data_IF_812270076208
#
_entry.id   IF_812270076208
#
_cell.length_a   1.000
_cell.length_b   1.000
_cell.length_c   1.000
_cell.angle_alpha   90.00
_cell.angle_beta   90.00
_cell.angle_gamma   90.00
#
_symmetry.space_group_name_H-M   'P 1'
#
loop_
_entity.id
_entity.type
_entity.pdbx_description
1 polymer ?
#
# COMPACT_ATOMS: atom_id res chain seq x y z
N UNK A 1 5.97 22.19 7.84
CA UNK A 1 6.39 21.49 6.70
C UNK A 1 6.42 20.05 6.96
N UNK A 2 6.00 19.54 6.39
CA UNK A 2 6.15 17.75 6.67
C UNK A 2 7.42 17.14 5.83
N UNK A 3 8.45 16.85 6.73
CA UNK A 3 9.43 15.89 6.21
C UNK A 3 8.68 14.36 5.68
N UNK A 4 9.27 13.95 5.06
CA UNK A 4 9.00 12.49 4.82
C UNK A 4 9.83 11.65 5.43
N UNK A 5 9.32 10.81 5.73
CA UNK A 5 10.67 10.01 6.11
C UNK A 5 11.85 9.16 5.26
N UNK A 6 13.13 8.86 5.65
CA UNK A 6 13.55 8.24 4.61
C UNK A 6 13.21 6.34 4.91
N UNK A 7 13.76 6.11 3.66
CA UNK A 7 13.82 4.47 3.85
C UNK A 7 14.28 3.63 4.88
N UNK A 8 15.49 4.20 5.30
CA UNK A 8 15.82 2.89 6.66
C UNK A 8 14.42 3.84 7.51
N UNK A 9 13.88 4.88 7.79
CA UNK A 9 13.38 4.85 9.01
C UNK A 9 12.18 4.56 8.38
N UNK A 10 11.45 3.89 7.22
CA UNK A 10 10.36 3.32 7.26
C UNK A 10 10.62 2.01 7.80
N UNK A 11 11.99 1.55 7.15
CA UNK A 11 12.22 -0.43 7.56
C UNK A 11 12.35 -0.60 9.43
N UNK A 12 12.80 1.06 9.60
CA UNK A 12 12.87 0.59 11.58
C UNK A 12 11.70 1.01 11.99
N UNK A 13 10.92 1.21 11.11
CA UNK A 13 9.57 1.50 11.67
C UNK A 13 8.63 0.28 11.87
N UNK A 14 8.71 -0.05 10.04
CA UNK A 14 7.87 -1.79 10.21
C UNK A 14 9.11 -2.93 10.65
N UNK A 15 10.32 -3.06 10.73
CA UNK A 15 10.86 -3.52 12.24
C UNK A 15 10.28 -3.67 13.51
N UNK A 16 9.97 -2.27 13.88
CA UNK A 16 9.17 -2.24 14.89
C UNK A 16 8.37 -2.73 15.59
N UNK A 17 7.05 -2.29 14.64
CA UNK A 17 6.23 -3.03 14.99
C UNK A 17 6.00 -4.57 14.75
N UNK A 18 6.39 -5.19 14.14
CA UNK A 18 6.64 -6.42 13.99
C UNK A 18 7.20 -7.35 14.81
N UNK A 19 7.89 -6.45 15.69
CA UNK A 19 8.78 -7.01 16.79
C UNK A 19 7.78 -6.96 18.01
N UNK A 20 6.35 -5.84 17.77
CA UNK A 20 5.49 -5.52 18.79
C UNK A 20 3.97 -6.11 18.36
N UNK A 21 4.40 -7.09 17.32
CA UNK A 21 2.83 -8.16 16.59
C UNK A 21 1.31 -7.16 16.00
N UNK A 22 2.56 -5.96 15.97
CA UNK A 22 1.54 -4.74 15.12
C UNK A 22 1.60 -5.23 13.69
N UNK A 23 0.30 -5.42 12.80
CA UNK A 23 1.09 -5.45 11.26
C UNK A 23 0.84 -3.79 10.88
N UNK A 24 1.88 -4.07 9.86
CA UNK A 24 2.31 -2.68 9.85
C UNK A 24 1.24 -2.24 8.56
N UNK A 25 0.73 -2.66 7.48
CA UNK A 25 -0.49 -2.17 6.94
C UNK A 25 -1.21 -1.82 7.79
N UNK A 26 -2.34 -2.51 8.45
CA UNK A 26 -2.93 -2.10 9.36
C UNK A 26 -3.03 -0.70 10.24
N UNK A 27 -1.71 -0.79 10.53
CA UNK A 27 -0.78 0.71 11.12
C UNK A 27 -1.42 1.77 10.52
N UNK A 28 -0.68 1.70 8.89
CA UNK A 28 -0.19 2.83 8.27
C UNK A 28 -1.98 2.93 7.99
N UNK A 29 -3.08 2.27 7.55
CA UNK A 29 -3.69 2.61 7.32
C UNK A 29 -4.87 3.63 7.82
N UNK A 30 -4.46 3.21 9.32
CA UNK A 30 -4.84 4.42 10.48
C UNK A 30 -3.94 5.80 10.63
N UNK A 31 -3.26 5.44 10.22
CA UNK A 31 -2.05 6.82 10.52
C UNK A 31 -1.09 7.69 9.66
N UNK A 32 -1.15 6.25 8.37
CA UNK A 32 0.14 6.96 7.42
C UNK A 32 1.15 6.87 7.57
N UNK A 33 1.76 6.47 8.13
CA UNK A 33 3.00 6.57 9.09
C UNK A 33 4.23 5.98 8.36
N UNK A 34 3.65 4.76 7.41
CA UNK A 34 4.73 3.85 7.01
C UNK A 34 4.80 4.25 4.97
N UNK A 35 3.48 4.36 4.43
CA UNK A 35 3.03 4.65 3.19
C UNK A 35 2.94 6.15 3.05
N UNK A 36 2.13 6.50 4.19
CA UNK A 36 2.11 7.98 4.04
C UNK A 36 0.87 8.45 3.61
N UNK A 37 -0.11 9.97 3.35
CA UNK A 37 -1.01 9.62 2.84
C UNK A 37 -1.46 10.73 1.70
N UNK A 38 -0.07 11.78 1.36
CA UNK A 38 0.38 12.74 0.44
C UNK A 38 0.40 11.75 -0.82
N UNK A 39 0.36 10.64 -0.84
CA UNK A 39 -0.03 10.14 -2.47
C UNK A 39 -0.81 9.06 -2.74
N UNK A 40 -2.07 9.24 -1.95
CA UNK A 40 -3.17 8.29 -1.97
C UNK A 40 -3.67 9.11 -3.52
N UNK A 41 -4.03 7.83 -4.54
CA UNK A 41 -4.27 7.78 -5.46
C UNK A 41 -6.25 7.74 -5.92
N UNK A 42 -6.14 6.61 -5.20
CA UNK A 42 -7.28 6.03 -5.23
C UNK A 42 -7.61 5.40 -3.75
N UNK A 43 -8.99 5.86 -3.38
CA UNK A 43 -9.51 5.19 -2.07
C UNK A 43 -11.13 4.62 -2.15
N UNK A 44 -11.32 3.13 -1.51
CA UNK A 44 -12.95 2.91 -1.26
C UNK A 44 -13.06 1.88 -0.26
N UNK A 45 -13.85 1.19 0.13
CA UNK A 45 -13.87 0.29 0.80
C UNK A 45 -13.01 -0.66 1.65
N UNK A 46 -12.96 -1.23 0.48
CA UNK A 46 -11.51 -2.47 0.65
C UNK A 46 -10.01 -1.68 0.29
N UNK A 47 -10.17 -0.84 -0.17
CA UNK A 47 -8.69 -0.64 -1.35
C UNK A 47 -8.07 0.93 -1.03
N UNK A 48 -6.99 1.01 -0.56
CA UNK A 48 -6.21 2.34 -0.61
C UNK A 48 -4.88 2.38 -1.74
N UNK A 49 -5.22 2.81 -2.65
CA UNK A 49 -3.67 3.26 -4.03
C UNK A 49 -2.99 3.94 -3.36
N UNK A 50 -1.78 4.06 -3.70
CA UNK A 50 -0.65 5.07 -3.12
C UNK A 50 0.40 4.60 -3.93
N UNK A 51 1.03 6.21 -3.99
CA UNK A 51 2.02 5.81 -5.00
C UNK A 51 3.60 5.69 -3.53
N UNK A 52 4.57 5.15 -4.64
CA UNK A 52 5.34 5.22 -3.39
C UNK A 52 6.64 6.07 -3.20
N UNK A 53 6.79 6.22 -2.05
CA UNK A 53 7.50 7.32 -1.31
C UNK A 53 8.88 7.37 -1.94
N UNK A 54 9.64 6.19 -2.25
CA UNK A 54 10.59 5.84 -2.09
C UNK A 54 10.68 4.78 -3.66
N UNK A 55 10.31 5.24 -4.78
CA UNK A 55 9.53 4.63 -5.98
C UNK A 55 11.60 3.87 -6.65
N UNK A 56 10.88 2.90 -6.97
CA UNK A 56 12.59 1.75 -7.93
C UNK A 56 12.44 2.11 -8.83
N UNK A 57 10.99 2.47 -9.89
CA UNK A 57 10.48 2.68 -11.07
C UNK A 57 9.73 3.99 -11.39
N UNK A 58 9.48 4.80 -12.23
CA UNK A 58 8.53 5.73 -12.39
C UNK A 58 7.65 4.73 -12.54
N UNK A 59 6.11 5.02 -11.89
CA UNK A 59 5.17 4.55 -11.42
C UNK A 59 5.00 3.23 -10.66
N UNK A 60 5.70 3.11 -9.85
CA UNK A 60 5.92 2.53 -8.73
C UNK A 60 4.50 2.66 -7.81
N UNK A 61 3.98 2.16 -7.93
CA UNK A 61 2.41 1.68 -6.60
C UNK A 61 2.14 0.77 -5.95
N UNK A 62 1.16 0.97 -5.01
CA UNK A 62 1.27 0.09 -3.75
C UNK A 62 -0.13 -0.02 -3.81
N UNK A 63 -0.78 -1.07 -4.02
CA UNK A 63 -2.20 -1.52 -3.47
C UNK A 63 -2.28 -1.90 -2.27
N UNK A 64 -3.03 -1.04 -1.17
CA UNK A 64 -3.13 -1.99 -0.01
C UNK A 64 -5.00 -2.45 0.26
N UNK A 65 -4.93 -3.79 0.62
CA UNK A 65 -6.17 -4.25 0.93
C UNK A 65 -6.50 -4.32 2.21
N UNK A 66 -7.76 -3.32 2.26
CA UNK A 66 -7.89 -2.84 3.81
C UNK A 66 -7.99 -4.09 4.79
N UNK A 67 -9.15 -5.03 4.71
CA UNK A 67 -9.36 -6.37 5.27
C UNK A 67 -7.78 -6.82 5.57
N UNK A 68 -7.54 -7.07 6.70
CA UNK A 68 -6.87 -7.62 7.67
C UNK A 68 -6.74 -8.90 6.98
N UNK A 69 -5.41 -9.89 6.52
CA UNK A 69 -5.08 -11.28 6.15
C UNK A 69 -3.53 -11.09 6.61
N UNK A 70 -3.11 -12.23 6.66
CA UNK A 70 -2.06 -12.79 7.41
C UNK A 70 -1.34 -13.25 6.19
N UNK A 71 -1.99 -13.72 5.77
CA UNK A 71 -1.16 -13.68 4.02
C UNK A 71 -2.45 -14.45 3.05
N UNK A 72 -2.34 -14.31 1.50
CA UNK A 72 -2.42 -14.77 0.23
C UNK A 72 -3.45 -15.96 0.42
N UNK A 73 -2.77 -17.02 1.12
CA UNK A 73 -3.66 -18.25 1.27
C UNK A 73 -5.01 -18.17 2.09
N UNK A 74 -4.94 -17.23 2.66
CA UNK A 74 -5.99 -16.94 3.73
C UNK A 74 -7.91 -16.18 3.10
N UNK A 75 -7.46 -15.63 1.67
CA UNK A 75 -8.23 -15.08 0.73
C UNK A 75 -9.32 -15.84 0.49
N UNK A 76 -10.23 -15.43 0.17
CA UNK A 76 -11.84 -16.25 -0.23
C UNK A 76 -11.84 -15.72 -1.93
N UNK A 77 -11.91 -16.32 -2.76
CA UNK A 77 -11.84 -16.42 -4.01
C UNK A 77 -12.21 -15.05 -4.75
N UNK A 78 -13.50 -14.49 -4.24
CA UNK A 78 -14.21 -13.28 -4.58
C UNK A 78 -12.67 -12.43 -4.09
N UNK A 79 -12.49 -12.43 -2.59
CA UNK A 79 -11.08 -11.13 -2.54
C UNK A 79 -10.50 -11.34 -3.28
N UNK A 80 -9.96 -12.49 -3.94
CA UNK A 80 -8.29 -12.90 -4.79
C UNK A 80 -9.02 -12.18 -6.09
N UNK A 81 -9.97 -12.54 -6.77
CA UNK A 81 -10.52 -12.04 -7.71
C UNK A 81 -10.35 -10.36 -7.57
N UNK A 82 -11.12 -9.21 -6.66
CA UNK A 82 -11.10 -8.34 -6.37
C UNK A 82 -9.55 -7.80 -6.37
N UNK A 83 -9.16 -8.31 -5.87
CA UNK A 83 -7.38 -7.71 -5.80
C UNK A 83 -6.73 -7.45 -7.12
N UNK A 84 -7.12 -8.81 -7.72
CA UNK A 84 -6.30 -8.99 -8.83
C UNK A 84 -7.11 -8.29 -10.28
N UNK A 85 -7.90 -7.65 -9.83
CA UNK A 85 -9.12 -6.79 -10.92
C UNK A 85 -8.38 -5.27 -10.38
N UNK A 86 -8.18 -4.93 -9.20
CA UNK A 86 -7.76 -3.73 -8.75
C UNK A 86 -6.31 -3.63 -9.35
N UNK A 87 -5.36 -4.25 -9.70
CA UNK A 87 -4.35 -4.60 -9.73
C UNK A 87 -4.35 -3.87 -11.61
N UNK A 88 -4.65 -5.07 -11.78
CA UNK A 88 -5.41 -4.96 -13.46
C UNK A 88 -5.46 -3.13 -13.64
N UNK A 89 -6.64 -2.34 -13.20
CA UNK A 89 -7.05 -0.90 -13.19
C UNK A 89 -5.90 -0.13 -13.15
N UNK A 90 -5.19 -0.52 -12.05
CA UNK A 90 -3.84 0.33 -11.63
C UNK A 90 -2.96 0.60 -12.78
N UNK A 91 -2.84 -1.31 -13.45
CA UNK A 91 -1.56 -0.83 -14.47
C UNK A 91 -2.16 -0.11 -15.63
N UNK A 92 -3.73 -0.38 -15.98
CA UNK A 92 -4.03 0.40 -16.72
C UNK A 92 -4.01 2.29 -16.85
N UNK A 93 -4.41 2.50 -15.66
CA UNK A 93 -4.15 4.04 -15.64
C UNK A 93 -2.25 4.65 -15.67
N UNK A 94 -1.46 3.84 -14.86
CA UNK A 94 -0.31 4.04 -15.03
C UNK A 94 0.04 3.95 -16.97
N UNK A 95 -0.23 3.11 -17.39
CA UNK A 95 0.02 3.75 -18.89
C UNK A 95 -0.69 4.01 -19.70
N UNK A 96 -1.72 4.37 -19.15
CA UNK A 96 -2.59 5.31 -20.08
C UNK A 96 -1.77 6.82 -19.51
N UNK A 97 -1.15 6.86 -18.33
CA UNK A 97 -0.28 8.15 -17.73
C UNK A 97 1.24 8.59 -18.49
N UNK A 98 1.57 7.10 -18.65
CA UNK A 98 3.10 7.26 -18.70
C UNK A 98 3.08 7.13 -20.10
N UNK A 99 2.08 7.18 -20.82
CA UNK A 99 2.38 6.68 -22.53
C UNK A 99 2.43 5.05 -22.69
#
# INVERSE_FOLDING_TARGET
MNVLPTRDEVKDKIEALREQGICYVCHDLQTGEIFGTQSVIYEDTDFRVVLELHPRMVGHTIVLYKPHREDVSELADDETARIFQMCVRVIQAIKEALG
#
